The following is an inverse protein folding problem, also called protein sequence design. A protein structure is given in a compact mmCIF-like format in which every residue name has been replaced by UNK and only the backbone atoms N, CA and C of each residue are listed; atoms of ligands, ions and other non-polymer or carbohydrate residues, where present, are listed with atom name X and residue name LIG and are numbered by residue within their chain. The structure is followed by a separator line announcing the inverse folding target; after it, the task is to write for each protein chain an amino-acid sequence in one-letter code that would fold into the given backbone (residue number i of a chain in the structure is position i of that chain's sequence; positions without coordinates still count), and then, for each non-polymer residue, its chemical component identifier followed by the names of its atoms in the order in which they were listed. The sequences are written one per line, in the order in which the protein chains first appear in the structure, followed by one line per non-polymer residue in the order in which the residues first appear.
data_IF_915422919876
#
_entry.id   IF_915422919876
#
_cell.length_a   1.000
_cell.length_b   1.000
_cell.length_c   1.000
_cell.angle_alpha   90.00
_cell.angle_beta   90.00
_cell.angle_gamma   90.00
#
_symmetry.space_group_name_H-M   'P 1'
#
loop_
_entity.id
_entity.type
_entity.pdbx_description
1 polymer ?
#
# COMPACT_ATOMS: atom_id res chain seq x y z
N UNK A 1 -30.39 -8.55 -8.87
CA UNK A 1 -30.05 -7.62 -9.29
C UNK A 1 -30.47 -6.73 -8.45
N UNK A 2 -31.89 -6.49 -8.77
CA UNK A 2 -32.60 -6.03 -7.77
C UNK A 2 -32.48 -5.70 -6.25
N UNK A 3 -31.96 -6.72 -5.12
CA UNK A 3 -32.17 -6.86 -4.04
C UNK A 3 -30.46 -5.95 -3.60
N UNK A 4 -29.56 -6.06 -4.72
CA UNK A 4 -28.08 -5.29 -4.65
C UNK A 4 -28.54 -4.16 -4.62
N UNK A 5 -29.40 -3.55 -5.65
CA UNK A 5 -29.35 -1.98 -6.03
C UNK A 5 -30.27 -1.38 -4.86
N UNK A 6 -31.18 -2.00 -3.79
CA UNK A 6 -31.73 -1.85 -3.09
C UNK A 6 -31.14 -1.65 -1.56
N UNK A 7 -30.05 -2.31 -1.48
CA UNK A 7 -28.80 -2.55 -0.18
C UNK A 7 -27.95 -1.38 -0.52
N UNK A 8 -27.83 -0.79 -1.96
CA UNK A 8 -26.43 -0.32 -2.37
C UNK A 8 -27.56 1.20 -2.08
N UNK A 9 -28.41 1.53 -2.30
CA UNK A 9 -29.32 2.72 -2.50
C UNK A 9 -29.51 3.02 -0.61
N UNK A 10 -30.32 1.77 0.01
CA UNK A 10 -30.12 2.23 1.16
C UNK A 10 -29.09 2.24 1.96
N UNK A 11 -27.50 1.59 1.41
CA UNK A 11 -26.45 2.02 2.33
C UNK A 11 -26.01 3.83 2.04
N UNK A 12 -26.10 4.40 0.84
CA UNK A 12 -26.24 5.85 0.31
C UNK A 12 -26.76 6.30 1.14
N UNK A 13 -27.92 6.14 1.46
CA UNK A 13 -29.37 7.24 1.93
C UNK A 13 -28.61 7.27 3.04
N UNK A 14 -28.50 5.98 4.02
CA UNK A 14 -28.20 5.85 5.00
C UNK A 14 -26.51 6.86 5.76
N UNK A 15 -25.72 6.50 4.91
CA UNK A 15 -24.49 7.33 4.75
C UNK A 15 -24.53 8.98 4.65
N UNK A 16 -25.36 9.08 3.53
CA UNK A 16 -25.77 10.82 3.71
C UNK A 16 -26.41 11.21 4.76
N UNK A 17 -27.32 10.60 5.15
CA UNK A 17 -28.10 11.34 6.69
C UNK A 17 -27.53 10.63 7.93
N UNK A 18 -26.75 10.14 8.07
CA UNK A 18 -26.30 9.77 9.31
C UNK A 18 -25.01 10.14 9.70
N UNK A 19 -23.99 10.09 8.35
CA UNK A 19 -22.40 10.76 8.72
C UNK A 19 -22.02 11.92 8.80
N UNK A 20 -21.77 12.58 9.75
CA UNK A 20 -20.70 14.09 9.75
C UNK A 20 -19.77 13.80 8.66
N UNK A 21 -18.75 15.40 8.52
CA UNK A 21 -18.29 15.40 7.14
C UNK A 21 -17.20 14.72 7.48
N UNK A 22 -16.26 14.32 9.20
CA UNK A 22 -15.19 13.78 9.62
C UNK A 22 -15.59 12.31 9.29
N UNK A 23 -16.86 11.60 9.54
CA UNK A 23 -16.87 10.41 9.68
C UNK A 23 -16.97 9.89 8.06
N UNK A 24 -17.91 10.84 7.16
CA UNK A 24 -17.62 10.47 5.65
C UNK A 24 -16.06 10.22 5.35
N UNK A 25 -15.21 11.53 5.67
CA UNK A 25 -13.43 11.81 5.22
C UNK A 25 -13.14 9.95 5.76
N UNK A 26 -12.99 9.98 6.59
CA UNK A 26 -13.07 8.74 7.14
C UNK A 26 -13.54 7.19 6.62
N UNK A 27 -14.55 7.11 6.38
CA UNK A 27 -14.97 6.00 5.91
C UNK A 27 -14.56 5.95 4.37
N UNK A 28 -14.37 7.26 3.37
CA UNK A 28 -13.50 7.22 2.06
C UNK A 28 -12.51 6.71 2.35
N UNK A 29 -11.26 7.58 3.25
CA UNK A 29 -9.80 7.52 3.33
C UNK A 29 -9.71 5.55 3.41
N UNK A 30 -10.83 4.88 4.38
CA UNK A 30 -10.61 3.39 4.53
C UNK A 30 -11.23 2.60 3.48
N UNK A 31 -12.02 3.10 2.60
CA UNK A 31 -12.48 2.86 1.76
C UNK A 31 -10.95 2.45 0.20
N UNK A 32 -10.32 3.97 -0.01
CA UNK A 32 -9.64 4.00 -0.76
C UNK A 32 -8.53 2.92 -0.35
N UNK A 33 -7.96 3.02 1.19
CA UNK A 33 -6.95 2.08 1.58
C UNK A 33 -6.94 0.66 1.31
N UNK A 34 -8.29 0.19 1.52
CA UNK A 34 -8.87 -1.54 1.68
C UNK A 34 -8.97 -1.25 -0.25
N UNK A 35 -9.04 -0.52 -1.05
CA UNK A 35 -9.01 -0.73 -2.68
C UNK A 35 -7.57 -0.42 -3.32
N UNK A 36 -6.98 0.01 -2.26
CA UNK A 36 -5.31 0.14 -3.38
C UNK A 36 -4.86 -1.29 -2.21
N UNK A 37 -5.36 -1.89 -1.17
CA UNK A 37 -4.82 -3.12 -0.79
C UNK A 37 -5.04 -4.51 -1.63
N UNK A 38 -6.59 -4.35 -2.35
CA UNK A 38 -7.12 -5.00 -2.66
C UNK A 38 -6.52 -5.45 -3.77
N UNK A 39 -6.05 -4.09 -4.79
CA UNK A 39 -5.11 -4.29 -6.00
C UNK A 39 -4.20 -4.93 -5.99
N UNK A 40 -2.96 -4.28 -4.92
CA UNK A 40 -1.83 -5.30 -4.88
C UNK A 40 -1.53 -6.37 -4.50
N UNK A 41 -2.98 -7.10 -3.78
CA UNK A 41 -2.72 -8.76 -3.84
C UNK A 41 -3.05 -9.30 -5.07
N UNK A 42 -4.24 -8.57 -5.97
CA UNK A 42 -4.35 -9.39 -7.34
C UNK A 42 -2.89 -8.81 -8.14
N UNK A 43 -2.51 -7.57 -8.32
CA UNK A 43 -0.68 -7.74 -8.99
C UNK A 43 0.07 -8.41 -8.00
N UNK A 44 0.25 -8.90 -6.90
CA UNK A 44 1.14 -10.08 -6.18
C UNK A 44 0.59 -10.76 -6.75
N UNK A 45 -0.28 -11.85 -7.56
CA UNK A 45 -0.11 -12.93 -7.92
C UNK A 45 0.28 -13.03 -9.14
N UNK A 46 -0.27 -11.78 -10.04
CA UNK A 46 0.43 -11.32 -11.03
C UNK A 46 2.21 -11.51 -11.28
N UNK A 47 2.66 -11.00 -10.11
CA UNK A 47 3.99 -10.63 -10.09
C UNK A 47 4.66 -11.89 -9.56
N UNK A 48 4.04 -12.73 -9.15
CA UNK A 48 4.67 -14.45 -8.53
C UNK A 48 4.80 -15.24 -9.59
N UNK A 49 3.78 -15.25 -10.95
CA UNK A 49 3.78 -15.53 -12.00
C UNK A 49 4.53 -15.25 -12.87
N UNK A 50 4.71 -13.81 -12.73
CA UNK A 50 5.60 -13.18 -13.30
C UNK A 50 7.53 -13.90 -12.89
N UNK A 51 8.02 -13.63 -12.19
CA UNK A 51 9.27 -14.16 -11.70
C UNK A 51 9.18 -15.82 -12.11
N UNK A 52 7.89 -16.52 -11.62
CA UNK A 52 8.06 -18.10 -11.61
C UNK A 52 8.75 -18.53 -13.65
N UNK A 53 7.86 -17.80 -13.99
CA UNK A 53 7.72 -17.93 -15.62
C UNK A 53 8.33 -17.50 -16.48
N UNK A 54 9.28 -16.13 -16.34
CA UNK A 54 9.82 -15.17 -16.78
C UNK A 54 11.43 -14.94 -16.04
N UNK A 55 11.71 -15.57 -14.89
CA UNK A 55 12.70 -15.25 -13.99
C UNK A 55 12.87 -13.58 -14.49
N UNK A 56 12.34 -12.68 -14.49
CA UNK A 56 12.37 -11.37 -14.32
C UNK A 56 13.38 -10.73 -12.93
N UNK A 57 14.14 -9.83 -13.06
CA UNK A 57 14.91 -9.50 -11.73
C UNK A 57 13.80 -8.53 -10.73
N UNK A 58 13.91 -8.45 -9.73
CA UNK A 58 13.57 -7.44 -9.22
C UNK A 58 13.61 -5.79 -9.07
N UNK A 59 14.85 -5.82 -9.10
CA UNK A 59 15.00 -5.01 -10.05
C UNK A 59 14.55 -4.36 -11.33
N UNK A 60 14.50 -4.98 -12.48
CA UNK A 60 13.96 -4.54 -13.50
C UNK A 60 12.37 -4.28 -13.22
N UNK A 61 12.07 -4.68 -12.72
CA UNK A 61 10.13 -5.26 -12.53
C UNK A 61 10.35 -3.41 -11.61
N UNK A 62 10.73 -2.96 -10.54
CA UNK A 62 10.84 -2.09 -10.04
C UNK A 62 10.87 -0.85 -10.75
N UNK A 63 11.80 -0.94 -11.82
CA UNK A 63 12.23 0.39 -12.59
C UNK A 63 11.25 0.49 -13.98
N UNK A 64 11.05 -0.56 -14.14
CA UNK A 64 9.94 -0.33 -15.37
C UNK A 64 8.59 -0.04 -14.91
N UNK A 65 8.10 -0.36 -13.99
CA UNK A 65 6.42 -0.06 -13.37
C UNK A 65 6.95 1.35 -13.03
N UNK A 66 7.50 1.91 -12.00
CA UNK A 66 7.60 3.12 -11.53
C UNK A 66 7.85 3.92 -12.56
N UNK A 67 8.56 3.85 -13.74
CA UNK A 67 9.02 4.96 -14.72
C UNK A 67 8.08 4.58 -15.87
N UNK A 68 7.10 3.46 -16.20
CA UNK A 68 5.89 3.56 -17.21
C UNK A 68 4.83 4.42 -15.95
N UNK A 69 4.50 3.80 -14.80
CA UNK A 69 3.77 4.62 -13.71
C UNK A 69 3.25 6.43 -13.51
N UNK A 70 4.83 6.45 -13.03
CA UNK A 70 4.97 7.58 -12.90
C UNK A 70 5.15 8.67 -14.49
N UNK A 71 5.77 8.08 -15.40
CA UNK A 71 5.15 8.68 -16.75
C UNK A 71 3.43 9.01 -16.99
N UNK A 72 3.33 8.08 -16.99
CA UNK A 72 1.89 8.13 -17.54
C UNK A 72 0.91 8.70 -16.33
N UNK A 73 1.42 8.95 -14.90
CA UNK A 73 0.33 9.61 -13.67
C UNK A 73 0.87 11.13 -14.59
N UNK A 74 2.45 11.62 -14.49
CA UNK A 74 2.04 12.79 -14.72
C UNK A 74 2.04 13.42 -16.27
N UNK A 75 2.01 12.74 -17.68
CA UNK A 75 1.54 12.80 -18.71
C UNK A 75 -0.25 13.44 -18.42
N UNK A 76 -1.12 12.37 -18.14
CA UNK A 76 -2.29 12.56 -18.27
C UNK A 76 -2.71 13.89 -17.54
N UNK A 77 -2.25 13.84 -16.27
CA UNK A 77 -2.30 15.19 -15.52
C UNK A 77 -1.74 16.16 -15.97
N UNK A 78 -0.62 16.76 -16.68
CA UNK A 78 -0.61 17.64 -17.58
C UNK A 78 -1.49 18.15 -18.43
N UNK A 79 -2.61 17.40 -18.58
CA UNK A 79 -3.91 18.10 -19.50
C UNK A 79 -4.52 18.75 -18.67
N UNK A 80 -4.67 18.26 -16.95
CA UNK A 80 -5.54 19.14 -16.19
C UNK A 80 -4.49 20.29 -15.80
N UNK A 81 -3.25 19.87 -14.79
CA UNK A 81 -2.98 20.85 -13.87
C UNK A 81 -1.94 22.08 -14.84
N UNK A 82 -1.58 21.44 -16.09
CA UNK A 82 -0.36 22.17 -16.57
C UNK A 82 0.85 23.28 -15.88
N UNK A 83 1.31 23.91 -15.82
CA UNK A 83 2.33 24.32 -14.83
C UNK A 83 2.42 23.97 -13.50
N UNK A 84 1.29 23.63 -13.28
CA UNK A 84 0.94 23.30 -11.16
C UNK A 84 1.67 22.01 -11.26
N UNK A 85 1.77 20.81 -12.25
CA UNK A 85 2.92 19.94 -11.71
C UNK A 85 4.07 20.46 -11.43
N UNK A 86 4.46 21.37 -11.93
CA UNK A 86 6.00 21.85 -11.48
C UNK A 86 6.06 23.00 -10.23
N UNK A 87 5.07 23.13 -9.66
CA UNK A 87 5.62 23.88 -8.43
C UNK A 87 5.78 23.40 -7.12
N UNK A 88 6.11 21.93 -7.18
CA UNK A 88 6.72 21.36 -6.02
C UNK A 88 7.97 21.54 -6.19
N UNK A 89 8.80 21.95 -7.36
CA UNK A 89 10.05 22.11 -7.88
C UNK A 89 10.40 23.68 -7.55
N UNK A 90 9.33 24.70 -7.56
CA UNK A 90 9.57 25.72 -7.35
C UNK A 90 10.58 26.36 -6.08
N UNK A 91 10.34 25.70 -4.94
CA UNK A 91 11.02 25.50 -3.86
C UNK A 91 12.01 24.59 -3.64
N UNK A 92 13.00 25.00 -3.69
CA UNK A 92 14.52 24.16 -3.25
C UNK A 92 14.23 23.63 -2.33
N UNK A 93 13.83 24.32 -0.93
CA UNK A 93 13.73 23.38 0.31
C UNK A 93 12.73 22.38 0.02
N UNK A 94 11.97 21.71 -1.09
CA UNK A 94 11.23 20.73 -1.03
C UNK A 94 12.06 19.48 -2.01
N UNK A 95 13.64 20.12 -2.31
CA UNK A 95 14.42 18.58 -2.93
C UNK A 95 14.34 17.26 -2.34
N UNK A 96 15.17 17.94 -1.20
CA UNK A 96 15.82 16.88 -0.31
C UNK A 96 14.78 16.32 0.65
N UNK A 97 13.30 16.74 1.16
CA UNK A 97 12.32 15.88 1.42
C UNK A 97 11.89 15.09 0.55
N UNK A 98 11.64 15.80 -0.47
CA UNK A 98 11.02 14.86 -1.68
C UNK A 98 11.56 13.67 -2.36
N UNK A 99 13.30 13.77 -2.36
CA UNK A 99 14.29 13.60 -2.55
C UNK A 99 13.78 11.46 -1.91
N UNK A 100 14.00 12.14 -0.63
CA UNK A 100 14.37 11.21 0.53
C UNK A 100 12.69 10.80 0.66
N UNK A 101 11.47 11.08 0.31
CA UNK A 101 10.22 10.65 0.34
C UNK A 101 9.93 9.34 -1.17
N UNK A 102 10.82 9.80 -2.33
CA UNK A 102 10.73 8.81 -3.51
C UNK A 102 11.72 7.60 -3.19
N UNK A 103 12.72 7.97 -2.63
CA UNK A 103 14.07 6.55 -2.32
C UNK A 103 13.33 6.46 -1.02
N UNK A 104 13.18 6.47 -0.05
CA UNK A 104 13.20 5.58 1.20
C UNK A 104 11.73 5.28 1.56
N UNK A 105 10.51 5.83 0.54
CA UNK A 105 9.39 5.35 0.59
C UNK A 105 9.17 4.60 -0.67
N UNK A 106 8.97 5.20 -1.64
CA UNK A 106 8.37 5.06 -3.31
C UNK A 106 9.44 3.93 -3.46
N UNK A 107 10.61 3.33 -3.75
CA UNK A 107 11.95 2.82 -4.60
C UNK A 107 11.57 1.98 -2.98
N UNK A 108 12.51 2.09 -1.60
CA UNK A 108 12.17 1.13 -0.90
C UNK A 108 11.17 -0.35 -0.74
N UNK A 109 10.29 0.24 -0.29
CA UNK A 109 8.91 -0.17 -0.31
C UNK A 109 8.64 -1.16 -1.66
N UNK A 110 9.06 -0.73 -2.70
CA UNK A 110 8.72 -1.77 -4.09
C UNK A 110 10.05 -2.70 -4.02
N UNK A 111 11.39 -2.01 -3.96
CA UNK A 111 12.31 -2.80 -4.08
C UNK A 111 12.83 -3.80 -3.45
N UNK A 112 11.90 -3.21 -1.91
CA UNK A 112 13.19 -4.68 -1.25
C UNK A 112 11.94 -5.58 -0.77
N UNK A 113 10.39 -5.11 -1.28
CA UNK A 113 9.92 -6.32 -1.38
C UNK A 113 9.51 -7.38 -2.17
N UNK A 114 10.63 -7.00 -3.25
CA UNK A 114 10.93 -7.65 -4.24
C UNK A 114 11.71 -8.53 -4.26
N UNK A 115 13.03 -7.82 -3.26
CA UNK A 115 14.32 -8.72 -3.18
C UNK A 115 13.83 -9.93 -2.44
N UNK A 116 13.21 -9.32 -1.15
CA UNK A 116 12.66 -10.42 0.01
C UNK A 116 12.16 -11.52 -0.80
N UNK A 117 11.04 -11.48 -1.58
CA UNK A 117 10.65 -11.91 -2.38
C UNK A 117 11.49 -13.07 -3.12
N UNK A 118 12.57 -12.39 -3.28
CA UNK A 118 13.99 -13.59 -4.12
C UNK A 118 14.56 -14.04 -3.29
N UNK A 119 15.02 -13.21 -2.27
CA UNK A 119 15.86 -14.37 -1.00
C UNK A 119 14.93 -15.33 -0.53
N UNK A 120 13.44 -15.30 -0.56
CA UNK A 120 13.10 -16.12 0.58
C UNK A 120 11.52 -16.40 -0.46
N UNK A 121 10.10 -15.95 -0.14
CA UNK A 121 9.16 -16.12 -1.16
C UNK A 121 8.18 -15.03 -0.53
N UNK A 122 7.12 -14.53 -1.18
CA UNK A 122 6.06 -13.94 -1.26
C UNK A 122 5.19 -13.90 0.44
N UNK A 123 4.90 -14.96 0.45
CA UNK A 123 4.64 -15.20 2.04
C UNK A 123 5.11 -14.75 3.12
N UNK A 124 6.77 -14.93 3.14
CA UNK A 124 7.70 -14.00 4.11
C UNK A 124 7.99 -12.91 4.13
N UNK A 125 7.66 -11.90 2.51
CA UNK A 125 8.11 -10.82 2.55
C UNK A 125 6.94 -9.85 3.00
N UNK A 126 5.60 -10.94 2.86
CA UNK A 126 3.96 -10.22 3.24
C UNK A 126 4.39 -9.76 4.72
N UNK A 127 4.83 -11.08 5.64
CA UNK A 127 4.53 -11.00 6.48
C UNK A 127 5.41 -9.94 7.55
N UNK A 128 7.25 -9.87 6.82
CA UNK A 128 7.96 -8.94 7.26
C UNK A 128 7.18 -7.81 6.83
N UNK A 129 7.10 -7.89 5.33
CA UNK A 129 6.57 -5.77 5.20
C UNK A 129 5.49 -5.37 6.24
N UNK A 130 4.55 -6.18 6.45
CA UNK A 130 3.17 -6.27 7.94
C UNK A 130 3.95 -5.80 9.42
N UNK A 131 5.02 -5.56 9.59
CA UNK A 131 5.67 -4.97 10.46
C UNK A 131 5.66 -3.36 10.24
N UNK A 132 5.48 -2.64 9.18
CA UNK A 132 5.10 -1.51 9.14
C UNK A 132 3.98 -0.71 10.36
N UNK A 133 3.01 -1.22 10.71
CA UNK A 133 2.61 -0.14 11.74
C UNK A 133 3.17 -0.11 12.96
N UNK A 134 3.91 -1.31 13.04
CA UNK A 134 4.89 -0.64 14.26
C UNK A 134 5.78 0.37 14.44
N UNK A 135 6.42 0.06 12.77
CA UNK A 135 7.58 1.17 12.81
C UNK A 135 6.95 2.82 12.36
N UNK A 136 5.35 2.65 12.47
CA UNK A 136 4.98 3.85 12.14
C UNK A 136 4.43 4.46 13.87
N UNK A 137 4.05 3.77 14.61
CA UNK A 137 4.07 3.68 16.06
C UNK A 137 5.50 4.29 16.85
N UNK A 138 6.25 3.81 16.68
CA UNK A 138 7.82 4.54 16.82
C UNK A 138 7.73 5.78 16.75
N UNK A 139 7.76 5.74 15.12
CA UNK A 139 8.09 7.12 14.33
C UNK A 139 7.00 8.14 15.02
N UNK A 140 5.77 7.69 15.37
CA UNK A 140 5.30 8.64 16.26
C UNK A 140 5.53 9.12 17.48
N UNK A 141 5.72 7.97 18.32
CA UNK A 141 6.26 8.01 19.79
C UNK A 141 7.61 8.96 19.88
N UNK A 142 8.80 8.88 18.80
CA UNK A 142 9.79 9.38 18.66
C UNK A 142 9.61 10.90 18.11
N UNK A 143 8.74 11.01 17.22
CA UNK A 143 9.20 12.78 16.45
C UNK A 143 7.99 12.99 16.57
N UNK A 144 6.86 12.93 16.95
CA UNK A 144 5.57 13.34 17.73
C UNK A 144 5.04 13.69 18.93
N UNK A 145 6.11 12.67 20.08
CA UNK A 145 5.96 12.40 21.40
C UNK A 145 4.83 12.21 22.00
N UNK A 146 3.86 11.84 20.44
CA UNK A 146 2.43 10.98 21.03
C UNK A 146 2.40 9.50 21.37
N UNK A 147 1.73 9.15 22.86
CA UNK A 147 1.78 7.95 22.76
C UNK A 147 0.46 7.27 21.86
N UNK A 148 0.93 5.85 21.78
CA UNK A 148 -0.07 5.47 21.06
C UNK A 148 -1.08 4.39 22.50
N UNK A 149 -2.32 4.42 21.81
CA UNK A 149 -3.33 4.03 22.82
C UNK A 149 -3.17 2.56 22.81
N UNK A 150 -3.07 1.67 24.46
CA UNK A 150 -3.39 0.71 24.59
C UNK A 150 -4.54 -0.21 23.41
N UNK A 151 -5.30 0.24 22.72
CA UNK A 151 -6.44 -0.03 21.93
C UNK A 151 -5.43 -0.26 20.65
N UNK A 152 -4.68 0.87 20.00
CA UNK A 152 -4.53 0.60 19.06
C UNK A 152 -2.97 -0.45 18.94
N UNK A 153 -2.22 -0.33 19.71
CA UNK A 153 -1.27 -1.58 19.78
C UNK A 153 -2.07 -2.90 19.79
N UNK A 154 -2.84 -3.10 20.56
CA UNK A 154 -3.66 -4.54 20.50
C UNK A 154 -4.40 -4.74 19.11
N UNK A 155 -4.99 -3.45 18.53
CA UNK A 155 -5.22 -3.77 16.72
C UNK A 155 -3.94 -4.35 15.61
N UNK A 156 -2.87 -3.67 15.86
CA UNK A 156 -1.92 -3.59 15.07
C UNK A 156 -1.53 -5.21 15.40
N UNK A 157 -1.15 -5.62 16.67
CA UNK A 157 -0.51 -6.88 17.08
C UNK A 157 -1.96 -7.80 16.72
N UNK A 158 -3.10 -7.92 16.43
CA UNK A 158 -4.10 -8.40 16.53
C UNK A 158 -4.18 -8.96 14.53
N UNK A 159 -3.82 -7.59 14.24
CA UNK A 159 -3.73 -7.68 12.39
C UNK A 159 -2.28 -8.41 12.17
N UNK A 160 -1.62 -8.28 12.70
CA UNK A 160 -0.07 -9.16 12.62
C UNK A 160 -0.29 -10.14 12.67
N UNK A 161 -1.32 -10.87 14.02
CA UNK A 161 -0.89 -12.18 14.12
C UNK A 161 -2.12 -12.83 12.80
N UNK A 162 -3.19 -12.17 12.10
CA UNK A 162 -3.47 -12.11 11.38
C UNK A 162 -2.92 -12.24 9.80
N UNK A 163 -2.58 -11.69 9.65
CA UNK A 163 -1.40 -12.05 8.57
C UNK A 163 -0.54 -13.41 8.02
N UNK A 164 0.06 -13.35 9.97
CA UNK A 164 1.11 -14.25 9.79
C UNK A 164 0.55 -15.82 9.86
N UNK A 165 -0.41 -15.97 10.63
CA UNK A 165 -1.77 -16.95 10.76
C UNK A 165 -2.28 -17.46 8.97
N UNK A 166 -2.25 -16.27 8.15
CA UNK A 166 -2.82 -16.47 7.04
C UNK A 166 -1.89 -17.17 6.30
N UNK A 167 -0.62 -16.53 6.29
CA UNK A 167 0.57 -17.28 5.52
C UNK A 167 1.11 -18.32 5.49
N UNK A 168 1.31 -18.42 6.82
CA UNK A 168 1.39 -19.61 7.55
C UNK A 168 0.62 -21.24 7.88
N UNK A 169 -0.49 -20.51 8.01
CA UNK A 169 -1.35 -21.39 8.45
C UNK A 169 -0.70 -22.16 9.83
N UNK A 170 -0.44 -21.84 10.87
CA UNK A 170 0.21 -22.33 11.95
C UNK A 170 1.44 -23.16 11.61
N UNK A 171 1.98 -23.18 10.38
CA UNK A 171 3.47 -23.69 10.20
C UNK A 171 4.20 -22.92 9.73
N UNK A 172 5.34 -22.79 10.78
CA UNK A 172 6.86 -22.18 10.72
C UNK A 172 7.28 -22.61 9.28
N UNK A 173 7.64 -24.15 8.85
CA UNK A 173 8.75 -24.58 8.56
C UNK A 173 8.31 -24.00 6.72
N UNK A 174 7.15 -23.09 6.63
CA UNK A 174 6.41 -22.12 5.53
C UNK A 174 7.24 -21.06 5.11
N UNK A 175 7.87 -20.52 6.37
CA UNK A 175 9.13 -19.41 6.68
C UNK A 175 10.38 -19.30 5.86
N UNK A 176 10.97 -19.24 4.82
CA UNK A 176 11.97 -19.08 4.44
C UNK A 176 12.94 -17.54 4.88
N UNK A 177 13.31 -17.73 5.95
CA UNK A 177 13.60 -16.48 6.60
C UNK A 177 15.41 -16.74 6.60
N UNK A 178 15.54 -16.10 5.81
CA UNK A 178 17.57 -16.20 5.30
C UNK A 178 17.84 -14.46 5.78
N UNK A 179 18.60 -14.46 6.44
CA UNK A 179 19.20 -12.83 7.10
C UNK A 179 19.32 -11.67 5.91
N UNK A 180 19.33 -12.30 4.41
CA UNK A 180 18.80 -11.08 3.29
C UNK A 180 17.35 -11.24 3.25
N UNK A 181 16.51 -12.07 3.53
CA UNK A 181 15.24 -11.90 3.38
C UNK A 181 14.54 -10.74 4.44
N UNK A 182 15.17 -11.47 5.91
CA UNK A 182 15.07 -10.52 6.90
C UNK A 182 15.01 -8.70 7.12
N UNK A 183 16.22 -8.80 6.80
CA UNK A 183 16.96 -7.64 6.15
C UNK A 183 15.96 -6.63 5.32
N UNK A 184 15.54 -6.98 4.12
CA UNK A 184 15.08 -6.61 3.02
C UNK A 184 13.60 -6.19 3.59
N UNK A 185 13.07 -7.43 4.22
CA UNK A 185 11.77 -7.67 4.22
C UNK A 185 11.52 -6.44 5.54
N UNK A 186 12.28 -5.85 6.41
CA UNK A 186 12.31 -4.90 7.27
C UNK A 186 12.54 -3.01 6.88
N UNK A 187 13.24 -3.45 5.71
CA UNK A 187 13.78 -2.58 4.89
C UNK A 187 12.54 -2.06 3.88
N UNK A 188 11.60 -3.46 3.78
CA UNK A 188 10.64 -2.75 2.93
C UNK A 188 9.50 -2.04 3.99
N UNK A 189 9.17 -2.68 4.78
CA UNK A 189 8.22 -1.99 5.92
C UNK A 189 9.02 -1.13 6.81
N UNK A 190 9.95 0.16 6.46
CA UNK A 190 10.54 0.90 7.06
C UNK A 190 10.07 2.03 5.78
N UNK A 191 10.31 1.40 4.25
CA UNK A 191 9.91 1.96 2.90
C UNK A 191 8.12 2.14 3.21
N UNK A 192 7.27 1.19 3.67
CA UNK A 192 6.19 1.28 3.89
C UNK A 192 5.84 2.64 4.71
N UNK A 193 5.89 2.94 6.15
CA UNK A 193 6.38 3.92 6.78
C UNK A 193 6.55 5.25 6.41
N UNK A 194 7.83 5.62 5.51
CA UNK A 194 7.98 6.46 4.71
C UNK A 194 7.06 6.71 3.76
N UNK A 195 6.92 5.83 2.72
CA UNK A 195 6.04 5.98 1.72
C UNK A 195 4.49 6.68 2.43
N UNK A 196 3.65 6.89 3.48
CA UNK A 196 2.90 6.93 3.82
C UNK A 196 2.89 8.41 5.31
N UNK A 197 4.03 8.69 5.40
CA UNK A 197 4.01 9.69 6.69
C UNK A 197 4.71 10.68 5.40
N UNK A 198 6.01 10.63 4.71
CA UNK A 198 6.71 11.65 4.16
C UNK A 198 5.22 12.32 3.00
N UNK A 199 4.81 11.95 2.39
CA UNK A 199 4.30 12.70 1.49
C UNK A 199 3.27 13.59 1.81
N UNK A 200 2.81 13.40 3.32
CA UNK A 200 1.29 13.81 3.43
C UNK A 200 1.66 15.58 3.56
N UNK A 201 2.82 16.51 3.89
CA UNK A 201 2.95 17.83 3.33
C UNK A 201 2.80 17.99 1.72
N UNK A 202 3.22 17.26 1.38
CA UNK A 202 3.40 17.43 -0.26
C UNK A 202 1.25 17.50 -0.47
N UNK A 203 1.30 16.04 -0.39
CA UNK A 203 -0.40 15.95 -1.18
C UNK A 203 -0.83 16.98 -0.67
N UNK A 204 -1.23 17.50 1.02
CA UNK A 204 -1.26 18.47 1.26
C UNK A 204 -1.15 20.01 0.67
N UNK A 205 -0.62 20.21 0.21
CA UNK A 205 0.77 21.85 -0.41
C UNK A 205 0.35 21.77 -2.06
N UNK A 206 0.78 20.70 -2.34
CA UNK A 206 0.70 20.80 -3.98
C UNK A 206 -0.61 19.47 -4.80
N UNK A 207 -0.92 19.13 -4.00
CA UNK A 207 -2.17 17.90 -4.54
C UNK A 207 -1.33 16.42 -4.10
N UNK A 208 -2.30 15.32 -4.20
CA UNK A 208 -1.71 13.32 -5.00
C UNK A 208 -1.28 13.92 -5.89
N UNK A 209 -1.54 14.03 -7.30
CA UNK A 209 -0.76 13.75 -8.34
C UNK A 209 0.43 14.10 -8.76
N UNK A 210 0.45 15.06 -8.73
CA UNK A 210 2.14 15.71 -8.54
C UNK A 210 3.09 15.12 -8.07
N UNK A 211 2.41 14.74 -6.31
CA UNK A 211 3.50 14.07 -5.43
C UNK A 211 3.45 12.95 -5.39
N UNK A 212 2.07 12.30 -6.50
CA UNK A 212 2.59 10.23 -6.73
C UNK A 212 3.49 10.25 -7.76
N UNK A 213 3.34 11.28 -8.88
CA UNK A 213 3.75 11.21 -10.25
C UNK A 213 4.96 11.07 -10.18
N UNK A 214 6.08 12.68 -9.48
CA UNK A 214 7.04 13.03 -9.53
C UNK A 214 7.67 11.76 -8.58
N UNK A 215 7.07 11.25 -7.63
CA UNK A 215 7.83 10.57 -6.57
C UNK A 215 8.14 8.94 -7.34
N UNK A 216 7.05 8.63 -8.22
CA UNK A 216 7.44 7.31 -9.10
C UNK A 216 8.11 7.40 -10.32
N UNK A 217 8.59 8.67 -10.90
CA UNK A 217 9.52 9.16 -11.88
C UNK A 217 11.05 9.03 -11.02
N UNK A 218 11.27 9.84 -9.92
CA UNK A 218 12.47 9.86 -8.99
C UNK A 218 12.80 8.77 -8.53
N UNK A 219 11.90 8.21 -8.28
CA UNK A 219 11.91 6.29 -7.63
C UNK A 219 12.50 5.32 -8.83
N UNK A 220 11.88 5.47 -10.01
CA UNK A 220 12.17 4.94 -11.05
C UNK A 220 13.29 5.03 -11.66
N UNK A 221 13.53 6.84 -11.89
CA UNK A 221 15.35 6.81 -12.54
C UNK A 221 16.16 6.49 -11.80
N UNK A 222 15.93 5.97 -10.38
CA UNK A 222 17.05 5.86 -9.51
C UNK A 222 17.30 4.86 -9.62
N UNK A 223 16.11 3.73 -9.35
CA UNK A 223 15.70 2.26 -10.04
C UNK A 223 16.41 1.51 -11.09
N UNK A 224 16.48 2.70 -12.12
CA UNK A 224 16.58 2.65 -13.70
C UNK A 224 18.13 2.65 -13.57
N UNK A 225 18.86 3.49 -13.19
CA UNK A 225 20.28 3.61 -12.85
C UNK A 225 20.85 2.39 -12.09
N UNK A 226 21.03 1.70 -11.66
CA UNK A 226 20.75 0.42 -10.93
C UNK A 226 20.56 -0.72 -11.65
N UNK A 227 19.29 -0.74 -12.32
CA UNK A 227 18.49 -1.59 -13.13
C UNK A 227 18.17 -1.01 -14.27
N UNK A 228 18.69 -1.07 -15.42
CA UNK A 228 18.37 -0.40 -16.58
C UNK A 228 17.13 -1.36 -17.30
N UNK A 229 15.83 -0.81 -17.78
CA UNK A 229 14.98 -1.26 -18.62
C UNK A 229 14.94 -1.73 -19.85
N UNK A 230 16.17 -1.27 -20.22
CA UNK A 230 16.27 -1.62 -21.90
C UNK A 230 16.83 -2.75 -21.78
N UNK A 231 17.68 -3.04 -20.55
CA UNK A 231 18.09 -4.86 -20.25
C UNK A 231 17.24 -5.92 -20.12
N UNK A 232 16.68 -6.19 -21.15
CA UNK A 232 15.19 -7.26 -21.12
C UNK A 232 15.81 -8.66 -20.60
N UNK A 233 16.05 -9.10 -19.79
CA UNK A 233 16.51 -10.90 -19.53
C UNK A 233 15.65 -12.15 -20.16
N UNK A 234 14.35 -11.74 -20.32
CA UNK A 234 13.37 -12.65 -20.48
C UNK A 234 12.69 -12.32 -22.22
N UNK A 235 11.72 -13.40 -22.64
CA UNK A 235 11.30 -13.39 -23.88
C UNK A 235 9.92 -12.25 -23.84
N UNK A 236 9.71 -11.47 -24.89
CA UNK A 236 8.90 -10.48 -24.72
C UNK A 236 7.46 -11.54 -25.72
N UNK A 237 6.52 -11.60 -25.04
CA UNK A 237 5.30 -11.81 -25.84
C UNK A 237 4.36 -11.20 -25.20
N UNK A 238 2.97 -11.21 -25.87
CA UNK A 238 1.93 -10.59 -25.52
C UNK A 238 1.35 -10.84 -23.82
N UNK A 239 1.19 -12.42 -23.18
CA UNK A 239 1.25 -12.03 -21.95
C UNK A 239 2.44 -11.35 -21.33
N UNK A 240 3.53 -10.94 -20.94
CA UNK A 240 4.75 -10.67 -20.47
C UNK A 240 4.43 -8.97 -20.63
N UNK A 241 3.87 -8.85 -21.90
CA UNK A 241 3.28 -7.36 -21.79
C UNK A 241 1.66 -6.71 -21.07
N UNK A 242 1.26 -7.91 -20.92
CA UNK A 242 -0.23 -7.94 -20.44
C UNK A 242 0.30 -7.28 -19.14
N UNK A 243 1.14 -8.55 -18.65
CA UNK A 243 1.37 -8.34 -17.30
C UNK A 243 1.95 -7.23 -16.86
N UNK A 244 3.21 -6.71 -17.44
CA UNK A 244 3.81 -5.75 -16.98
C UNK A 244 2.64 -4.06 -17.15
N UNK A 245 1.95 -4.35 -18.06
CA UNK A 245 1.10 -3.37 -17.95
C UNK A 245 0.21 -3.06 -17.36
N UNK A 246 -0.54 -3.93 -16.86
CA UNK A 246 -1.27 -4.24 -15.29
C UNK A 246 -0.73 -3.69 -14.16
N UNK A 247 0.79 -4.75 -14.08
CA UNK A 247 1.19 -4.52 -12.97
C UNK A 247 1.59 -2.45 -12.85
N UNK A 248 1.89 -1.81 -13.85
CA UNK A 248 2.51 -0.61 -13.88
C UNK A 248 0.95 0.41 -14.18
N UNK A 249 0.13 -0.25 -14.31
CA UNK A 249 -1.32 0.92 -14.71
C UNK A 249 -1.74 0.29 -13.05
N UNK A 250 -2.12 -0.83 -13.22
CA UNK A 250 -3.58 -0.96 -12.11
C UNK A 250 -2.73 -1.34 -10.73
N UNK A 251 -1.87 -2.27 -10.43
CA UNK A 251 -0.97 -2.21 -9.40
C UNK A 251 -0.11 -1.35 -9.08
N UNK A 252 0.55 0.31 -10.09
CA UNK A 252 1.14 1.09 -9.03
C UNK A 252 0.67 2.73 -9.30
N UNK A 253 0.36 2.73 -10.75
CA UNK A 253 -0.55 4.38 -10.65
C UNK A 253 -1.79 4.42 -9.72
N UNK A 254 -2.43 3.28 -10.07
CA UNK A 254 -3.96 3.88 -9.23
C UNK A 254 -3.87 2.86 -8.18
N UNK A 255 -3.14 2.04 -7.50
CA UNK A 255 -3.09 1.81 -6.49
C UNK A 255 -2.66 2.74 -5.36
N UNK A 256 -0.98 3.34 -6.10
CA UNK A 256 -0.53 4.52 -5.53
C UNK A 256 -1.60 5.79 -4.96
N UNK A 257 -2.40 5.81 -6.23
CA UNK A 257 -2.83 6.82 -6.03
C UNK A 257 -4.52 7.10 -5.04
N UNK A 258 -4.71 5.65 -5.08
CA UNK A 258 -5.82 5.70 -4.00
C UNK A 258 -5.20 5.50 -2.57
N UNK A 259 -4.01 5.00 -2.47
CA UNK A 259 -3.02 5.10 -1.26
C UNK A 259 -2.63 6.55 -0.63
N UNK A 260 -2.53 7.48 -1.83
CA UNK A 260 -2.20 8.85 -1.26
C UNK A 260 -3.61 9.08 -0.95
N UNK A 261 -4.39 9.31 -1.54
CA UNK A 261 -5.76 9.89 -1.27
C UNK A 261 -6.59 9.25 0.03
N UNK A 262 -5.97 7.87 0.44
CA UNK A 262 -6.60 7.46 1.84
C UNK A 262 -6.03 8.31 2.42
N UNK A 263 -4.48 8.21 2.60
CA UNK A 263 -3.51 9.05 3.83
C UNK A 263 -3.92 10.33 4.19
N UNK A 264 -4.66 11.00 3.13
CA UNK A 264 -4.93 12.58 3.40
C UNK A 264 -6.10 12.95 3.89
N UNK A 265 -6.87 11.44 4.15
CA UNK A 265 -8.39 11.37 4.95
C UNK A 265 -8.18 10.79 6.42
N UNK A 266 -7.18 9.53 6.69
CA UNK A 266 -6.85 9.65 7.29
C UNK A 266 -5.76 9.03 7.95
N UNK A 267 -4.89 8.76 9.03
CA UNK A 267 -3.92 8.57 9.56
C UNK A 267 -3.24 7.34 8.84
N UNK A 268 -1.72 7.50 8.94
CA UNK A 268 -0.69 6.41 7.94
C UNK A 268 -1.01 5.42 9.20
N UNK A 269 -1.12 5.08 10.12
CA UNK A 269 -1.84 3.92 11.25
C UNK A 269 -3.11 3.10 10.55
N UNK A 270 -3.82 4.14 10.47
CA UNK A 270 -5.10 3.38 9.77
C UNK A 270 -4.77 2.72 8.41
N UNK A 271 -4.54 3.50 7.55
CA UNK A 271 -3.82 2.78 6.26
C UNK A 271 -3.06 1.96 6.67
N UNK A 272 -2.17 2.07 6.74
CA UNK A 272 -0.72 0.47 7.23
C UNK A 272 -1.61 -0.24 7.46
N UNK A 273 -2.61 -0.17 8.69
CA UNK A 273 -3.48 -2.00 9.08
C UNK A 273 -4.44 -2.40 7.75
N UNK A 274 -4.70 -1.28 7.16
CA UNK A 274 -5.87 -1.34 6.47
C UNK A 274 -5.24 -1.79 4.91
N UNK A 275 -4.26 -1.66 4.30
CA UNK A 275 -3.86 -2.37 3.72
C UNK A 275 -3.57 -4.09 3.66
N UNK A 276 -3.84 -4.40 4.91
CA UNK A 276 -3.33 -5.77 5.64
C UNK A 276 -4.54 -6.48 4.48
N UNK A 277 -5.51 -5.76 3.48
CA UNK A 277 -6.52 -6.33 2.55
C UNK A 277 -5.82 -6.91 1.52
N UNK A 278 -4.65 -6.40 0.83
CA UNK A 278 -3.84 -7.07 0.37
C UNK A 278 -3.59 -8.99 0.47
N UNK A 279 -3.35 -9.24 1.56
CA UNK A 279 -3.21 -10.99 1.87
C UNK A 279 -4.57 -10.75 1.66
N UNK A 280 -5.45 -10.54 2.31
CA UNK A 280 -6.57 -11.02 2.17
C UNK A 280 -7.60 -11.50 0.41
N UNK A 281 -7.47 -10.19 -0.32
CA UNK A 281 -7.78 -10.25 -1.53
C UNK A 281 -6.64 -11.41 -2.53
N UNK A 282 -5.20 -11.72 -1.81
CA UNK A 282 -4.87 -13.35 -2.40
C UNK A 282 -5.88 -14.39 -2.03
N UNK A 283 -5.64 -14.18 -0.53
CA UNK A 283 -6.47 -15.28 -0.25
C UNK A 283 -7.42 -15.53 -0.63
N UNK A 284 -8.20 -14.95 -1.20
CA UNK A 284 -9.95 -14.64 -1.50
C UNK A 284 -9.43 -14.98 -3.23
N UNK A 285 -8.74 -14.74 -3.75
CA UNK A 285 -8.59 -14.93 -5.03
C UNK A 285 -8.09 -16.58 -5.45
N UNK A 286 -7.37 -17.10 -4.31
CA UNK A 286 -6.51 -18.16 -3.99
C UNK A 286 -7.93 -19.18 -4.00
N UNK A 287 -8.89 -18.77 -3.23
CA UNK A 287 -9.97 -19.65 -2.71
C UNK A 287 -10.46 -19.66 -3.94
N UNK A 288 -10.69 -18.80 -4.60
CA UNK A 288 -11.82 -18.70 -6.06
C UNK A 288 -11.74 -19.42 -6.92
N UNK A 289 -9.95 -19.41 -7.46
CA UNK A 289 -9.46 -19.34 -8.87
C UNK A 289 -8.87 -20.79 -8.76
N UNK A 290 -7.81 -20.30 -7.76
CA UNK A 290 -6.57 -21.89 -7.30
C UNK A 290 -7.05 -22.92 -6.74
N UNK A 291 -8.54 -22.70 -6.08
CA UNK A 291 -9.12 -24.22 -5.67
C UNK A 291 -8.18 -24.22 -3.64
N UNK A 292 -7.68 -22.90 -3.57
CA UNK A 292 -7.41 -23.04 -2.32
C UNK A 292 -8.60 -23.47 -1.29
N UNK A 293 -8.43 -24.04 0.33
CA UNK A 293 -9.48 -24.36 0.64
C UNK A 293 -9.57 -23.58 1.65
N UNK A 294 -10.70 -23.20 1.70
CA UNK A 294 -11.28 -22.71 3.04
C UNK A 294 -11.64 -23.20 4.20
N UNK A 295 -10.03 -23.31 5.15
CA UNK A 295 -10.25 -23.67 6.17
C UNK A 295 -10.38 -22.89 7.37
N UNK A 296 -10.37 -23.67 8.84
CA UNK A 296 -10.58 -22.68 9.53
C UNK A 296 -9.17 -21.98 10.40
N UNK A 297 -8.04 -22.18 9.76
CA UNK A 297 -6.94 -20.88 9.96
C UNK A 297 -7.11 -19.89 9.16
N UNK A 298 -7.68 -20.29 7.88
CA UNK A 298 -7.54 -19.36 6.62
C UNK A 298 -9.21 -18.30 7.16
N UNK A 299 -9.81 -18.93 8.08
CA UNK A 299 -11.18 -17.89 8.58
C UNK A 299 -10.86 -17.31 9.72
N UNK A 300 -10.26 -17.81 10.56
CA UNK A 300 -9.75 -17.20 11.50
C UNK A 300 -8.90 -15.88 11.00
N UNK A 301 -7.86 -16.11 10.47
CA UNK A 301 -6.95 -15.56 10.04
C UNK A 301 -7.66 -14.21 9.65
N UNK A 302 -8.76 -13.91 8.52
CA UNK A 302 -9.39 -13.32 7.87
C UNK A 302 -10.17 -12.43 8.98
N UNK A 303 -10.50 -13.38 10.27
CA UNK A 303 -11.37 -12.36 11.16
C UNK A 303 -10.25 -11.61 12.30
N UNK A 304 -8.99 -12.10 12.56
CA UNK A 304 -8.22 -11.19 12.85
C UNK A 304 -7.81 -10.08 12.12
N UNK A 305 -8.16 -10.07 10.86
CA UNK A 305 -7.50 -8.84 9.93
C UNK A 305 -8.38 -8.18 9.96
N UNK A 306 -9.56 -8.41 9.58
CA UNK A 306 -11.16 -7.60 9.13
C UNK A 306 -11.67 -6.46 11.05
N UNK A 307 -11.30 -7.61 11.64
CA UNK A 307 -11.86 -6.72 12.97
C UNK A 307 -10.96 -5.63 13.55
N UNK A 308 -9.53 -5.55 13.45
CA UNK A 308 -8.77 -4.64 13.58
C UNK A 308 -8.69 -3.36 12.88
N UNK A 309 -9.40 -3.48 11.49
CA UNK A 309 -9.18 -2.97 10.77
C UNK A 309 -10.83 -1.66 10.59
N UNK A 310 -11.79 -2.50 11.03
CA UNK A 310 -12.66 -1.66 11.52
C UNK A 310 -12.70 -0.72 12.57
N UNK A 311 -12.26 -1.76 13.87
CA UNK A 311 -11.80 -0.75 15.15
C UNK A 311 -11.12 0.35 15.20
N UNK A 312 -10.13 0.31 14.45
CA UNK A 312 -9.43 1.26 14.46
C UNK A 312 -9.41 2.10 13.30
N UNK A 313 -10.17 2.29 12.39
CA UNK A 313 -11.08 3.05 11.57
C UNK A 313 -11.88 4.20 12.08
N UNK A 314 -12.96 3.23 13.22
CA UNK A 314 -13.63 3.41 14.14
C UNK A 314 -13.29 4.40 15.22
N UNK A 315 -11.93 3.86 16.44
CA UNK A 315 -11.22 4.92 16.92
C UNK A 315 -11.19 6.20 16.61
N UNK A 316 -10.16 6.14 15.04
CA UNK A 316 -9.47 7.27 14.24
C UNK A 316 -11.10 8.13 14.56
N UNK A 317 -12.35 7.67 13.82
CA UNK A 317 -13.38 8.85 13.48
C UNK A 317 -13.76 9.63 14.72
N UNK A 318 -13.76 8.70 16.14
CA UNK A 318 -14.42 9.15 17.51
C UNK A 318 -12.81 10.22 18.29
N UNK A 319 -11.81 9.62 17.52
CA UNK A 319 -10.58 10.91 18.35
C UNK A 319 -10.91 12.34 17.20
N UNK A 320 -11.13 12.38 16.22
CA UNK A 320 -11.20 13.35 15.61
C UNK A 320 -12.86 13.89 15.85
N UNK A 321 -13.83 13.61 16.33
CA UNK A 321 -14.59 13.83 16.60
C UNK A 321 -14.54 14.91 17.54
N UNK A 322 -13.69 14.10 18.66
CA UNK A 322 -13.69 14.71 19.78
C UNK A 322 -12.17 16.43 19.93
N UNK A 323 -11.47 15.82 19.14
CA UNK A 323 -10.71 16.92 18.76
C UNK A 323 -11.09 18.44 18.22
N UNK A 324 -12.49 17.92 17.40
CA UNK A 324 -13.16 19.00 16.49
C UNK A 324 -13.84 19.92 17.49
N UNK A 325 -14.13 19.47 18.53
CA UNK A 325 -15.22 19.59 19.84
C UNK A 325 -14.86 20.42 21.47
N UNK A 326 -13.13 20.40 20.87
CA UNK A 326 -12.46 21.32 21.61
C UNK A 326 -12.05 22.28 21.11
N UNK A 327 -12.34 22.40 19.56
CA UNK A 327 -11.78 23.92 18.96
C UNK A 327 -12.65 24.85 18.23
N UNK A 328 -13.94 24.70 19.06
CA UNK A 328 -15.67 25.00 18.62
C UNK A 328 -15.79 25.74 20.23
#
# INVERSE_FOLDING_TARGET
MIFLHSLFSFFISWYNSNMNKYQKNIFKGTIYSLLSGLIWGICGILGEYFFSHYQVSSGWITSMRLLVAGSFVIILSSLKLRFQLFDIWRNRNNYLPFLAYAILGIFSVQFFFYLCVEYSNATTATILQFISPVFILIYNRIIYKKKASKKAIFYVLTAMLGVFLMATKGDLSKLSITPLALLTGLLSALGVMFNVILPQHFAKKYGFVPTVGWGMIIAGLFSNFLYPVYKISFQVDAISICICLTIAFLGTAFAFFLSMKAVSLVSPLVVSVVSASEPLSSAILSVLFLGLVLDGYLLLAMILIIIPMIFLSIEESKNKLKESSFNT
#
